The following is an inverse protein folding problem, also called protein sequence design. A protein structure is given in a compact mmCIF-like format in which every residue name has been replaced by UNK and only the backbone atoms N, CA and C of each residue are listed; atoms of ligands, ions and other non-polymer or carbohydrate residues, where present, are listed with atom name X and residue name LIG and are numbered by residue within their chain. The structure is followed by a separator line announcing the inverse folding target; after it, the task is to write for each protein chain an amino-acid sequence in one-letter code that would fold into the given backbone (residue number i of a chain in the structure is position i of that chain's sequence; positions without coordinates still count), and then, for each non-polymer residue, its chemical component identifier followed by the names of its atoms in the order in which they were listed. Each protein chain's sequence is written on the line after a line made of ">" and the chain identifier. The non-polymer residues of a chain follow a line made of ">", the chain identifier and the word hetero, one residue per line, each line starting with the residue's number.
data_IF_542354622006
#
_entry.id   IF_542354622006
#
_cell.length_a   1.000
_cell.length_b   1.000
_cell.length_c   1.000
_cell.angle_alpha   90.00
_cell.angle_beta   90.00
_cell.angle_gamma   90.00
#
_symmetry.space_group_name_H-M   'P 1'
#
loop_
_entity.id
_entity.type
_entity.pdbx_description
1 polymer ?
#
# COMPACT_ATOMS: atom_id res chain seq x y z
N UNK A 1 12.35 -5.89 -3.86
CA UNK A 1 11.54 -6.73 -4.59
C UNK A 1 10.18 -7.60 -3.35
N UNK A 2 9.60 -7.10 -3.22
CA UNK A 2 8.31 -7.81 -2.29
C UNK A 2 8.67 -9.32 -2.88
N UNK A 3 8.08 -9.75 -1.57
CA UNK A 3 7.67 -11.58 -1.85
C UNK A 3 6.57 -11.97 -2.83
N UNK A 4 6.29 -12.86 -3.18
CA UNK A 4 5.12 -13.13 -4.11
C UNK A 4 3.38 -12.87 -2.97
N UNK A 5 3.09 -12.07 -3.46
CA UNK A 5 2.29 -11.17 -2.76
C UNK A 5 0.94 -11.24 -3.51
N UNK A 6 -0.36 -11.76 -3.24
CA UNK A 6 -1.61 -11.11 -3.83
C UNK A 6 -1.55 -9.88 -3.41
N UNK A 7 -2.07 -9.18 -4.36
CA UNK A 7 -2.84 -7.87 -5.12
C UNK A 7 -4.37 -8.21 -5.31
N UNK A 8 -4.87 -6.79 -4.93
CA UNK A 8 -6.17 -6.83 -5.13
C UNK A 8 -6.25 -5.67 -6.12
N UNK A 9 -7.20 -4.99 -7.01
CA UNK A 9 -6.99 -4.48 -7.38
C UNK A 9 -8.61 -3.15 -7.56
N UNK A 10 -8.51 -2.23 -6.73
CA UNK A 10 -9.68 -1.36 -6.67
C UNK A 10 -9.69 -0.17 -6.82
N UNK A 11 -10.45 0.24 -8.20
CA UNK A 11 -10.66 1.26 -8.64
C UNK A 11 -11.26 2.79 -7.93
N UNK A 12 -11.73 2.31 -6.61
CA UNK A 12 -12.58 2.54 -6.06
C UNK A 12 -11.08 3.94 -4.68
N UNK A 13 -10.10 2.79 -4.64
CA UNK A 13 -9.38 3.13 -3.98
C UNK A 13 -8.09 4.31 -4.44
N UNK A 14 -7.39 5.48 -4.20
CA UNK A 14 -6.84 6.37 -4.69
C UNK A 14 -5.40 5.58 -4.59
N UNK A 15 -4.73 5.53 -3.89
CA UNK A 15 -3.82 5.17 -3.39
C UNK A 15 -3.47 3.63 -3.49
N UNK A 16 -2.01 3.14 -3.46
CA UNK A 16 -1.81 2.14 -3.89
C UNK A 16 -1.46 1.36 -2.25
N UNK A 17 -1.84 0.33 -1.31
CA UNK A 17 -1.63 0.02 -0.03
C UNK A 17 -0.71 -1.45 0.00
N UNK A 18 -0.12 -1.34 1.12
CA UNK A 18 0.86 -2.30 1.09
C UNK A 18 1.10 -2.73 2.82
N UNK A 19 0.37 -4.23 3.14
CA UNK A 19 0.96 -4.51 4.38
C UNK A 19 2.33 -4.58 4.62
N UNK A 20 3.02 -3.84 5.99
CA UNK A 20 4.18 -4.00 6.44
C UNK A 20 4.93 -5.01 6.45
N UNK A 21 4.55 -6.73 6.77
CA UNK A 21 4.94 -7.88 6.46
C UNK A 21 5.09 -8.45 5.01
N UNK A 22 4.56 -8.00 3.83
CA UNK A 22 5.02 -7.95 2.68
C UNK A 22 6.15 -7.25 2.10
N UNK A 23 7.06 -6.26 2.72
CA UNK A 23 7.67 -5.85 3.05
C UNK A 23 9.12 -6.38 2.67
N UNK A 24 9.98 -6.15 2.43
CA UNK A 24 11.12 -6.59 2.72
C UNK A 24 12.25 -5.88 3.69
N UNK A 25 12.74 -6.59 4.77
CA UNK A 25 13.40 -5.49 5.79
C UNK A 25 14.05 -4.55 6.01
N UNK A 26 14.72 -4.43 4.71
CA UNK A 26 15.61 -3.34 4.46
C UNK A 26 14.96 -2.35 3.48
N UNK A 27 13.35 -2.36 3.59
CA UNK A 27 12.95 -1.48 2.96
C UNK A 27 12.69 -0.24 3.61
N UNK A 28 13.01 1.18 2.97
CA UNK A 28 13.13 2.64 3.62
C UNK A 28 11.61 3.05 3.02
N UNK A 29 11.23 3.36 4.34
CA UNK A 29 9.31 4.08 4.49
C UNK A 29 9.92 5.23 4.67
N UNK A 30 9.60 6.25 4.17
CA UNK A 30 9.67 7.58 4.32
C UNK A 30 8.07 7.96 5.09
N UNK A 31 8.92 8.39 6.66
CA UNK A 31 7.60 8.27 7.52
C UNK A 31 6.86 9.83 7.24
N UNK A 32 7.43 10.52 6.77
CA UNK A 32 6.80 11.90 6.68
C UNK A 32 5.96 12.04 5.53
N UNK A 33 5.80 10.95 4.84
CA UNK A 33 4.72 10.51 3.20
C UNK A 33 3.22 9.93 3.56
N UNK A 34 2.98 10.25 5.04
CA UNK A 34 1.71 9.48 5.40
C UNK A 34 0.31 9.77 4.88
N UNK A 35 -0.58 8.86 4.81
CA UNK A 35 -1.85 9.15 4.23
C UNK A 35 -2.87 9.09 5.15
N UNK A 36 -4.09 9.65 5.69
CA UNK A 36 -5.24 8.75 6.57
C UNK A 36 -5.91 8.88 5.39
N UNK A 37 -6.17 7.11 5.91
CA UNK A 37 -7.32 6.23 5.26
C UNK A 37 -8.39 6.34 5.66
N UNK A 38 -9.65 7.00 4.85
CA UNK A 38 -11.30 6.99 6.00
C UNK A 38 -11.62 5.86 5.06
N UNK A 39 -12.59 4.58 6.14
CA UNK A 39 -13.22 3.70 5.94
C UNK A 39 -14.56 4.02 5.42
N UNK A 40 -15.36 3.71 4.79
CA UNK A 40 -16.91 3.61 4.57
C UNK A 40 -17.62 3.65 5.85
N UNK A 41 -16.87 2.64 7.13
CA UNK A 41 -17.20 2.80 8.53
C UNK A 41 -16.41 4.22 9.16
N UNK A 42 -16.25 5.35 8.55
CA UNK A 42 -15.25 6.18 9.08
C UNK A 42 -14.46 6.35 10.27
N UNK A 43 -13.86 4.98 10.45
CA UNK A 43 -12.29 4.94 10.95
C UNK A 43 -11.60 5.37 10.17
N UNK A 44 -10.19 5.76 10.65
CA UNK A 44 -9.24 6.57 10.37
C UNK A 44 -8.02 5.79 10.73
N UNK A 45 -7.85 4.77 9.02
CA UNK A 45 -6.04 4.53 9.53
C UNK A 45 -5.09 5.36 8.50
N UNK A 46 -4.18 5.77 9.75
CA UNK A 46 -2.82 6.32 9.75
C UNK A 46 -1.91 5.56 8.70
N UNK A 47 -1.22 5.67 7.54
CA UNK A 47 -0.18 4.52 7.22
C UNK A 47 0.93 4.97 8.19
N UNK A 48 2.14 3.92 7.97
CA UNK A 48 3.04 4.33 8.80
C UNK A 48 4.22 5.21 7.65
N UNK A 49 3.79 5.35 6.59
CA UNK A 49 4.28 6.45 5.70
C UNK A 49 4.40 5.64 4.14
N UNK A 50 5.34 6.12 3.16
CA UNK A 50 5.29 5.37 1.61
C UNK A 50 7.09 4.78 1.59
N UNK A 51 6.52 4.11 0.33
CA UNK A 51 7.64 3.31 -0.20
C UNK A 51 7.21 3.00 -1.50
N UNK A 52 8.82 3.56 -2.62
CA UNK A 52 8.77 3.35 -3.51
C UNK A 52 8.83 1.89 -4.22
N UNK A 53 8.05 0.77 -4.65
CA UNK A 53 8.29 -0.69 -4.91
C UNK A 53 8.38 -0.84 -6.69
N UNK A 54 9.10 -2.15 -7.19
CA UNK A 54 8.82 -2.18 -8.49
C UNK A 54 7.81 -2.84 -8.73
N UNK A 55 6.95 -3.03 -9.45
CA UNK A 55 5.98 -4.23 -9.56
C UNK A 55 6.18 -4.17 -11.27
N UNK A 56 6.29 -5.64 -11.78
CA UNK A 56 6.43 -5.79 -13.18
C UNK A 56 7.29 -4.18 -14.36
N UNK A 57 8.37 -3.96 -13.27
CA UNK A 57 9.64 -3.12 -13.32
C UNK A 57 8.98 -1.65 -13.33
N UNK A 58 7.79 -1.30 -13.32
CA UNK A 58 7.03 -0.35 -13.08
C UNK A 58 7.60 -0.13 -11.63
N UNK A 59 7.89 1.52 -11.22
CA UNK A 59 7.90 2.04 -9.96
C UNK A 59 6.76 2.66 -9.68
N UNK A 60 6.26 2.21 -8.61
CA UNK A 60 5.28 2.58 -7.82
C UNK A 60 5.41 2.89 -6.51
N UNK A 61 4.59 3.92 -6.23
CA UNK A 61 4.58 4.47 -5.14
C UNK A 61 3.51 3.32 -3.80
N UNK A 62 3.89 2.92 -2.79
CA UNK A 62 2.85 2.39 -2.42
C UNK A 62 2.63 3.12 -0.33
N UNK A 63 1.18 3.43 0.11
CA UNK A 63 1.24 3.50 1.10
C UNK A 63 1.40 2.46 2.29
N UNK A 64 2.61 2.39 3.74
CA UNK A 64 2.47 1.18 4.06
C UNK A 64 1.41 1.19 5.68
N UNK A 65 1.00 0.33 5.50
CA UNK A 65 -0.05 0.05 6.80
C UNK A 65 0.50 -1.14 7.14
N UNK A 66 -0.03 -1.57 8.75
CA UNK A 66 0.26 -2.66 9.69
C UNK A 66 -0.56 -3.54 9.31
N UNK A 67 0.12 -5.06 9.71
CA UNK A 67 -0.66 -6.03 9.22
C UNK A 67 -2.27 -6.38 9.42
N UNK A 68 -2.24 -5.71 10.78
CA UNK A 68 -3.96 -5.49 11.35
C UNK A 68 -5.09 -5.01 10.16
N UNK A 69 -4.25 -3.85 8.94
CA UNK A 69 -5.17 -3.36 8.05
C UNK A 69 -6.24 -4.70 7.45
N UNK A 70 -7.67 -3.79 7.52
CA UNK A 70 -8.90 -5.27 7.38
C UNK A 70 -9.02 -5.41 5.83
N UNK A 71 -8.03 -6.54 5.36
CA UNK A 71 -7.83 -7.23 4.09
C UNK A 71 -7.50 -8.04 4.09
N UNK A 72 -7.94 -9.03 3.27
CA UNK A 72 -7.89 -10.19 2.78
C UNK A 72 -6.68 -10.80 2.34
N UNK A 73 -6.24 -10.35 1.75
CA UNK A 73 -4.68 -10.24 0.75
C UNK A 73 -3.04 -9.25 1.01
N UNK A 74 -2.42 -8.96 0.83
CA UNK A 74 -1.37 -7.95 1.73
C UNK A 74 -1.44 -6.84 0.82
N UNK A 75 -2.01 -6.88 -0.42
CA UNK A 75 -1.56 -4.57 -1.23
C UNK A 75 -3.07 -4.78 -1.84
N UNK A 76 -3.19 -3.28 -1.90
CA UNK A 76 -4.07 -3.33 -2.73
C UNK A 76 -3.38 -2.07 -3.95
N UNK A 77 -3.76 -2.35 -5.44
CA UNK A 77 -3.45 -1.66 -6.31
C UNK A 77 -4.47 -0.72 -6.95
N UNK A 78 -4.45 0.54 -5.90
CA UNK A 78 -5.55 1.91 -6.43
C UNK A 78 -5.82 2.03 -8.13
N UNK A 79 -6.35 3.37 -8.24
CA UNK A 79 -6.69 4.15 -9.79
C UNK A 79 -4.94 4.68 -9.99
N UNK A 80 -4.45 5.19 -8.73
CA UNK A 80 -3.00 5.63 -9.46
C UNK A 80 -1.73 4.29 -9.45
N UNK A 81 -2.23 3.06 -10.08
CA UNK A 81 -1.63 2.26 -10.50
C UNK A 81 -1.94 2.10 -11.75
N UNK A 82 -3.56 2.83 -12.20
CA UNK A 82 -3.94 2.52 -13.80
C UNK A 82 -3.37 3.91 -14.49
N UNK A 83 -3.80 5.43 -14.05
CA UNK A 83 -3.13 5.87 -14.49
C UNK A 83 -1.39 6.26 -14.90
N UNK A 84 -0.81 5.51 -15.12
CA UNK A 84 0.53 4.90 -15.12
C UNK A 84 1.10 4.14 -16.18
#
# INVERSE_FOLDING_TARGET
>A
LYKSTPFMVDTGAEPNILKLRALKPDTRIDKYDRLSIRSVTHEKVITLGSAYLRLYGTPLKFHIVTDSFPINVDGILGSTFLCN
#
